data_IF_465632733549
#
_entry.id   IF_465632733549
#
_cell.length_a   1.000
_cell.length_b   1.000
_cell.length_c   1.000
_cell.angle_alpha   90.00
_cell.angle_beta   90.00
_cell.angle_gamma   90.00
#
_symmetry.space_group_name_H-M   'P 1'
#
loop_
_entity.id
_entity.type
_entity.pdbx_description
1 polymer ?
#
# COMPACT_ATOMS: atom_id res chain seq x y z
N UNK A 1 -2.66 -14.49 29.53
CA UNK A 1 -2.70 -14.14 27.83
C UNK A 1 -1.42 -13.37 27.63
N UNK A 2 -0.67 -13.92 27.22
CA UNK A 2 0.77 -13.00 26.57
C UNK A 2 -0.29 -11.38 25.71
N UNK A 3 -0.17 -10.50 25.90
CA UNK A 3 -0.02 -9.56 25.29
C UNK A 3 1.07 -9.47 24.14
N UNK A 4 0.12 -9.43 23.16
CA UNK A 4 0.95 -9.32 22.28
C UNK A 4 1.18 -7.92 21.64
N UNK A 5 2.50 -7.40 21.35
CA UNK A 5 3.41 -6.26 21.27
C UNK A 5 2.47 -6.15 20.24
N UNK A 6 1.83 -4.74 20.24
CA UNK A 6 1.62 -4.17 18.48
C UNK A 6 2.16 -3.77 17.36
N UNK A 7 3.70 -3.86 17.77
CA UNK A 7 4.50 -3.84 16.84
C UNK A 7 4.76 -5.30 15.89
N UNK A 8 4.88 -6.31 16.71
CA UNK A 8 4.62 -7.96 16.04
C UNK A 8 3.50 -8.20 15.42
N UNK A 9 1.91 -7.80 15.43
CA UNK A 9 1.22 -7.79 15.14
C UNK A 9 1.00 -6.94 13.93
N UNK A 10 1.89 -5.54 13.79
CA UNK A 10 2.06 -4.67 12.44
C UNK A 10 2.93 -4.90 11.51
N UNK A 11 4.02 -6.07 11.97
CA UNK A 11 4.59 -6.35 11.31
C UNK A 11 4.60 -7.80 10.92
N UNK A 12 3.85 -8.82 11.49
CA UNK A 12 2.96 -9.60 10.90
C UNK A 12 1.65 -9.44 9.40
N UNK A 13 0.86 -8.85 9.73
CA UNK A 13 -0.15 -8.42 8.92
C UNK A 13 0.77 -7.53 7.27
N UNK A 14 2.00 -6.94 7.92
CA UNK A 14 3.12 -6.49 6.34
C UNK A 14 2.91 -7.62 5.68
N UNK A 15 3.78 -8.52 6.73
CA UNK A 15 4.27 -9.95 6.51
C UNK A 15 3.27 -10.79 4.83
N UNK A 16 1.96 -10.97 5.81
CA UNK A 16 0.93 -11.67 5.24
C UNK A 16 0.83 -10.37 3.52
N UNK A 17 0.23 -9.39 4.20
CA UNK A 17 0.42 -7.76 2.53
C UNK A 17 1.34 -8.59 1.71
N UNK A 18 2.32 -8.75 2.11
CA UNK A 18 3.61 -8.44 1.40
C UNK A 18 3.56 -10.31 -0.10
N UNK A 19 3.15 -11.29 1.42
CA UNK A 19 2.86 -12.79 0.66
C UNK A 19 1.91 -12.67 -0.76
N UNK A 20 0.31 -12.25 -0.26
CA UNK A 20 -0.69 -11.58 -0.72
C UNK A 20 -0.64 -10.96 -2.17
N UNK A 21 0.36 -9.69 -1.90
CA UNK A 21 0.06 -9.14 -3.36
C UNK A 21 1.52 -8.75 -3.84
N UNK A 22 3.12 -8.77 -2.78
CA UNK A 22 4.13 -8.15 -3.50
C UNK A 22 4.60 -9.03 -4.20
N UNK A 23 5.50 -8.59 -5.11
CA UNK A 23 6.20 -9.01 -6.20
C UNK A 23 7.58 -10.04 -5.41
N UNK A 24 7.02 -11.11 -6.28
CA UNK A 24 7.95 -12.57 -5.99
C UNK A 24 9.13 -12.17 -6.74
N UNK A 25 10.68 -11.36 -6.53
CA UNK A 25 11.71 -11.58 -7.20
C UNK A 25 12.18 -12.78 -6.93
N UNK A 26 12.06 -13.37 -7.84
CA UNK A 26 13.14 -14.72 -7.74
C UNK A 26 14.14 -14.95 -8.29
N UNK A 27 15.03 -14.82 -7.59
CA UNK A 27 16.76 -14.92 -8.26
C UNK A 27 16.83 -16.18 -8.59
N UNK A 28 17.08 -16.61 -9.69
CA UNK A 28 17.28 -18.06 -10.45
C UNK A 28 18.67 -18.20 -10.23
N UNK A 29 19.18 -18.91 -9.36
CA UNK A 29 20.70 -19.78 -9.04
C UNK A 29 20.25 -20.73 -10.07
N UNK A 30 21.99 -21.02 -10.39
CA UNK A 30 22.03 -22.77 -11.37
C UNK A 30 21.40 -24.02 -10.99
N UNK A 31 20.84 -24.06 -9.65
CA UNK A 31 20.52 -25.07 -9.26
C UNK A 31 19.42 -24.87 -8.26
N UNK A 32 19.02 -23.23 -7.80
CA UNK A 32 17.88 -22.99 -7.11
C UNK A 32 17.25 -21.48 -6.82
N UNK A 33 16.28 -21.48 -6.47
CA UNK A 33 15.37 -20.06 -6.55
C UNK A 33 15.34 -19.88 -5.38
N UNK A 34 16.27 -18.39 -4.96
CA UNK A 34 15.85 -17.83 -4.06
C UNK A 34 14.71 -16.44 -4.37
N UNK A 35 13.52 -16.96 -3.23
CA UNK A 35 12.69 -15.51 -3.07
C UNK A 35 13.47 -14.24 -2.22
N UNK A 36 13.91 -13.34 -2.37
CA UNK A 36 13.79 -12.15 -1.57
C UNK A 36 12.64 -11.81 -1.44
N UNK A 37 12.77 -11.92 -0.06
CA UNK A 37 11.75 -10.68 0.57
C UNK A 37 12.19 -9.60 0.99
N UNK A 38 11.32 -8.66 0.68
CA UNK A 38 11.94 -7.32 1.49
C UNK A 38 11.81 -7.26 2.76
N UNK A 39 13.06 -5.91 3.16
CA UNK A 39 12.92 -5.49 4.51
C UNK A 39 11.42 -4.41 4.52
N UNK A 40 10.92 -4.90 5.98
CA UNK A 40 9.71 -4.22 5.97
C UNK A 40 9.85 -2.07 6.26
N UNK A 41 11.40 -2.46 7.13
CA UNK A 41 11.78 -1.22 7.63
C UNK A 41 12.94 -0.61 7.06
N UNK A 42 13.10 0.21 6.34
CA UNK A 42 14.74 0.91 6.03
C UNK A 42 15.12 2.08 7.26
N UNK A 43 16.09 2.16 7.60
CA UNK A 43 16.40 3.60 8.66
C UNK A 43 15.44 4.12 9.59
N UNK A 44 14.58 2.74 9.97
CA UNK A 44 13.36 3.43 10.86
C UNK A 44 12.43 3.51 10.12
N UNK A 45 11.94 4.29 8.38
CA UNK A 45 10.90 4.13 7.97
C UNK A 45 10.30 3.07 7.63
N UNK A 46 8.78 2.84 6.95
CA UNK A 46 8.90 2.04 5.81
C UNK A 46 9.13 2.20 4.66
N UNK A 47 9.33 0.77 4.49
CA UNK A 47 9.89 0.46 2.82
C UNK A 47 9.14 1.02 2.11
N UNK A 48 9.96 1.91 0.94
CA UNK A 48 8.97 2.39 -0.25
C UNK A 48 8.19 1.84 -0.78
N UNK A 49 8.89 0.31 -0.87
CA UNK A 49 8.02 -1.00 -2.12
C UNK A 49 7.11 -1.64 -1.43
N UNK A 50 7.15 -1.02 -0.03
CA UNK A 50 5.79 -1.86 1.08
C UNK A 50 4.58 -0.66 1.01
N UNK A 51 5.42 0.74 1.45
CA UNK A 51 4.55 1.58 1.47
C UNK A 51 3.84 1.60 -0.35
N UNK A 52 4.46 1.84 -1.00
CA UNK A 52 3.68 1.89 -2.34
C UNK A 52 2.58 0.55 -2.93
N UNK A 53 3.15 -0.52 -2.23
CA UNK A 53 2.27 -1.86 -1.74
C UNK A 53 0.92 -1.63 -1.15
N UNK A 54 0.78 -1.36 -0.05
CA UNK A 54 -0.35 -0.97 0.66
C UNK A 54 -1.17 0.27 -0.36
N UNK A 55 -0.83 1.21 -0.55
CA UNK A 55 -1.08 2.25 -1.18
C UNK A 55 -2.19 1.66 -2.75
N UNK A 56 -1.68 0.68 -3.37
CA UNK A 56 -1.48 -0.01 -4.19
C UNK A 56 -3.35 -1.22 -3.88
N UNK A 57 -3.55 -1.36 -3.51
CA UNK A 57 -3.89 -2.46 -2.18
C UNK A 57 -5.52 -1.84 -1.88
N UNK A 58 -5.04 -0.48 -1.15
CA UNK A 58 -5.72 0.18 -0.66
C UNK A 58 -6.59 0.61 -1.83
N UNK A 59 -6.23 1.39 -3.03
CA UNK A 59 -7.01 2.14 -4.43
C UNK A 59 -7.73 0.84 -5.05
N UNK A 60 -7.33 -0.28 -5.22
CA UNK A 60 -7.82 -1.05 -6.17
C UNK A 60 -8.85 -1.48 -5.53
N UNK A 61 -9.21 -1.48 -3.69
CA UNK A 61 -9.98 -1.79 -3.14
C UNK A 61 -11.37 -1.02 -2.86
N UNK A 62 -10.77 0.07 -3.40
CA UNK A 62 -11.63 1.97 -3.12
C UNK A 62 -12.73 2.10 -4.52
N UNK A 63 -14.04 2.27 -3.72
CA UNK A 63 -14.83 2.21 -4.77
C UNK A 63 -15.23 3.95 -5.33
N UNK A 64 -16.05 4.28 -6.19
CA UNK A 64 -16.61 5.63 -6.16
C UNK A 64 -17.24 6.46 -5.25
N UNK A 65 -17.84 5.46 -4.39
CA UNK A 65 -18.58 5.91 -2.99
C UNK A 65 -17.55 6.24 -1.84
N UNK A 66 -16.06 6.02 -1.96
CA UNK A 66 -15.37 6.25 -1.26
C UNK A 66 -15.22 7.65 -1.50
N UNK A 67 -15.02 8.11 -3.32
CA UNK A 67 -14.69 9.57 -3.55
C UNK A 67 -15.83 10.51 -3.22
N UNK A 68 -17.00 10.02 -3.60
CA UNK A 68 -18.41 10.82 -3.12
C UNK A 68 -18.35 10.99 -1.33
N UNK A 69 -17.78 9.72 -0.72
CA UNK A 69 -18.17 10.27 0.72
C UNK A 69 -16.65 10.82 1.46
N UNK A 70 -15.85 11.90 0.52
CA UNK A 70 -14.79 12.39 1.08
C UNK A 70 -13.83 11.85 1.75
N UNK A 71 -13.53 10.53 1.78
CA UNK A 71 -12.61 9.46 1.76
C UNK A 71 -11.77 9.61 0.84
N UNK A 72 -11.93 9.38 -0.18
CA UNK A 72 -10.57 9.66 -1.14
C UNK A 72 -11.18 10.99 -2.23
N UNK A 73 -10.03 12.34 -2.10
CA UNK A 73 -9.76 13.31 -2.48
C UNK A 73 -9.22 13.29 -3.78
N UNK A 74 -9.92 13.33 -5.34
CA UNK A 74 -8.90 13.15 -6.33
C UNK A 74 -8.40 14.76 -6.46
N UNK A 75 -7.35 15.20 -6.91
CA UNK A 75 -6.46 16.39 -7.27
C UNK A 75 -6.33 16.64 -8.37
N UNK A 76 -5.89 17.21 -8.79
CA UNK A 76 -5.03 17.18 -10.52
C UNK A 76 -3.88 16.61 -10.74
N UNK A 77 -2.96 16.52 -9.14
CA UNK A 77 -1.61 15.67 -9.36
C UNK A 77 -1.29 15.05 -8.40
N UNK A 78 -2.79 14.63 -7.46
CA UNK A 78 -2.18 13.75 -6.20
C UNK A 78 -3.77 13.28 -5.51
N UNK A 79 -3.27 12.47 -5.26
CA UNK A 79 -5.04 11.55 -4.61
C UNK A 79 -4.66 11.81 -3.22
N UNK A 80 -5.60 12.05 -2.15
CA UNK A 80 -5.52 12.22 -0.74
C UNK A 80 -6.42 11.48 -0.06
N UNK A 81 -5.95 10.59 0.74
CA UNK A 81 -6.83 10.05 1.91
C UNK A 81 -6.79 10.78 2.71
N UNK A 82 -8.03 10.63 3.55
CA UNK A 82 -8.63 11.17 4.55
C UNK A 82 -9.13 10.06 5.12
N UNK A 83 -9.04 10.47 6.83
CA UNK A 83 -9.62 9.53 8.24
C UNK A 83 -11.10 9.89 8.56
N UNK A 84 -11.95 9.56 9.13
CA UNK A 84 -13.37 9.45 9.26
C UNK A 84 -14.00 11.13 9.51
N UNK A 85 -12.99 11.79 9.76
CA UNK A 85 -13.58 13.46 10.03
C UNK A 85 -12.85 14.16 9.18
N UNK A 86 -12.87 13.66 8.02
CA UNK A 86 -12.23 14.12 6.62
C UNK A 86 -10.81 14.73 6.96
N UNK A 87 -10.19 14.33 7.81
CA UNK A 87 -8.51 14.97 7.53
C UNK A 87 -7.65 14.30 7.02
N UNK A 88 -6.85 14.86 6.26
CA UNK A 88 -5.73 14.04 5.52
C UNK A 88 -4.81 12.92 5.94
N UNK A 89 -4.77 11.97 5.71
CA UNK A 89 -3.92 10.61 6.50
C UNK A 89 -2.77 10.70 5.52
N UNK A 90 -2.87 10.92 4.06
CA UNK A 90 -2.20 10.13 3.55
C UNK A 90 -2.08 10.99 1.71
N UNK A 91 -0.92 11.59 1.49
CA UNK A 91 -0.98 12.33 -0.25
C UNK A 91 0.41 11.60 -0.86
N UNK A 92 -0.98 10.88 -2.12
CA UNK A 92 -0.22 10.19 -3.10
C UNK A 92 -0.10 10.72 -4.70
N UNK A 93 1.55 11.48 -4.89
CA UNK A 93 1.71 11.96 -5.65
C UNK A 93 1.91 11.21 -7.16
N UNK A 94 2.38 9.85 -7.27
CA UNK A 94 2.79 9.04 -7.99
C UNK A 94 1.85 8.75 -9.35
N UNK A 95 2.17 9.26 -10.24
CA UNK A 95 1.29 9.71 -11.44
C UNK A 95 0.99 8.68 -12.16
N UNK A 96 2.06 7.37 -11.88
CA UNK A 96 0.84 6.17 -12.14
C UNK A 96 0.07 5.45 -11.66
N UNK A 97 -0.27 5.77 -10.10
CA UNK A 97 -0.94 5.21 -9.52
C UNK A 97 -2.22 6.20 -9.92
N UNK A 98 -2.19 7.87 -9.79
CA UNK A 98 -3.23 8.38 -10.40
C UNK A 98 -3.74 8.01 -11.24
N UNK A 99 -3.30 8.17 -12.49
CA UNK A 99 -3.67 7.67 -14.13
C UNK A 99 -4.46 6.03 -13.81
N UNK A 100 -3.87 5.34 -12.92
CA UNK A 100 -4.30 4.25 -12.72
C UNK A 100 -5.86 3.82 -12.28
N UNK A 101 -5.80 4.83 -11.16
CA UNK A 101 -6.78 4.52 -10.29
C UNK A 101 -8.14 5.20 -10.83
N UNK A 102 -7.89 6.93 -11.82
CA UNK A 102 -8.54 7.54 -12.25
C UNK A 102 -9.69 6.95 -13.03
N UNK A 103 -8.63 6.13 -14.57
CA UNK A 103 -8.95 5.26 -15.47
C UNK A 103 -9.86 3.80 -14.77
N UNK A 104 -9.30 3.65 -13.58
CA UNK A 104 -10.66 2.49 -12.91
C UNK A 104 -11.55 2.58 -12.68
N UNK A 105 -11.52 4.13 -12.19
CA UNK A 105 -13.27 4.64 -11.44
C UNK A 105 -13.88 5.12 -12.95
N UNK A 106 -13.19 5.63 -14.15
CA UNK A 106 -14.05 6.38 -15.19
C UNK A 106 -13.88 7.49 -15.22
N UNK A 107 -13.02 8.21 -14.54
CA UNK A 107 -13.08 9.73 -13.71
C UNK A 107 -11.87 10.47 -14.49
#
# INVERSE_FOLDING_TARGET
MKEKDPISELQNAIRQLWKDYGKRNTIKGIHTEIEIEPKYFLNGKLNPEISDLMISVFLSKSTIEDVNNGKITIKKQSIIINDKQGRPIAEIKKQSMIREFTSRLGI
#
